data_IF_734664088194
#
_entry.id   IF_734664088194
#
_cell.length_a   1.000
_cell.length_b   1.000
_cell.length_c   1.000
_cell.angle_alpha   90.00
_cell.angle_beta   90.00
_cell.angle_gamma   90.00
#
_symmetry.space_group_name_H-M   'P 1'
#
loop_
_entity.id
_entity.type
_entity.pdbx_description
1 polymer ?
#
# COMPACT_ATOMS: atom_id res chain seq x y z
N UNK A 1 -26.24 54.82 6.43
CA UNK A 1 -24.77 54.36 6.36
C UNK A 1 -24.68 52.89 6.77
N UNK A 2 -24.75 52.04 5.76
CA UNK A 2 -24.65 50.51 5.94
C UNK A 2 -22.97 49.92 6.37
N UNK A 3 -22.88 49.41 7.41
CA UNK A 3 -21.24 49.02 7.86
C UNK A 3 -21.45 47.47 7.41
N UNK A 4 -20.72 46.92 6.40
CA UNK A 4 -20.59 45.62 5.53
C UNK A 4 -19.53 45.01 6.80
N UNK A 5 -20.19 43.83 7.85
CA UNK A 5 -19.25 43.46 8.36
C UNK A 5 -18.35 42.03 7.76
N UNK A 6 -17.43 42.72 7.15
CA UNK A 6 -16.57 41.26 6.55
C UNK A 6 -16.32 40.03 8.07
N UNK A 7 -16.68 39.12 7.70
CA UNK A 7 -16.40 38.12 8.25
C UNK A 7 -15.42 37.24 7.74
N UNK A 8 -13.73 37.51 8.63
CA UNK A 8 -12.55 36.60 7.86
C UNK A 8 -13.00 35.39 8.68
N UNK A 9 -13.30 34.47 7.76
CA UNK A 9 -13.40 33.17 8.36
C UNK A 9 -12.26 32.45 7.96
N UNK A 10 -11.33 32.80 9.37
CA UNK A 10 -9.80 32.22 9.52
C UNK A 10 -10.02 30.52 9.54
N UNK A 11 -9.61 29.80 8.33
CA UNK A 11 -9.72 28.48 8.35
C UNK A 11 -8.16 28.31 9.26
N UNK A 12 -8.56 27.35 10.32
CA UNK A 12 -7.88 26.61 11.30
C UNK A 12 -7.51 25.38 10.77
N UNK A 13 -5.97 25.68 10.07
CA UNK A 13 -5.42 24.48 9.24
C UNK A 13 -5.53 23.26 10.15
N UNK A 14 -6.53 22.15 10.35
CA UNK A 14 -6.25 21.04 11.23
C UNK A 14 -5.24 20.51 11.42
N UNK A 15 -4.03 20.30 11.93
CA UNK A 15 -2.88 19.59 11.71
C UNK A 15 -3.41 18.40 11.69
N UNK A 16 -3.67 17.30 10.50
CA UNK A 16 -3.56 16.01 10.30
C UNK A 16 -2.91 15.07 11.93
N UNK A 17 -3.19 14.37 12.47
CA UNK A 17 -2.87 13.71 13.37
C UNK A 17 -2.05 12.31 12.51
N UNK A 18 -0.97 12.44 13.27
CA UNK A 18 -0.61 10.44 12.91
C UNK A 18 -1.27 9.33 12.59
N UNK A 19 -1.34 8.76 11.55
CA UNK A 19 -1.97 7.53 11.60
C UNK A 19 -1.32 6.29 13.15
N UNK A 20 -2.49 5.72 13.49
CA UNK A 20 -2.20 4.78 14.05
C UNK A 20 -1.31 3.57 14.09
N UNK A 21 -0.25 3.34 13.10
CA UNK A 21 0.09 2.51 12.30
C UNK A 21 1.09 3.02 11.39
N UNK A 22 1.94 2.35 11.05
CA UNK A 22 3.53 2.21 9.91
C UNK A 22 2.38 2.06 8.46
N UNK A 23 1.91 3.09 8.12
CA UNK A 23 1.18 3.76 7.06
C UNK A 23 2.11 3.77 5.73
N UNK A 24 1.71 2.68 4.52
CA UNK A 24 1.90 3.14 3.05
C UNK A 24 1.50 4.04 2.38
N UNK A 25 1.90 5.14 2.33
CA UNK A 25 0.97 6.13 0.90
C UNK A 25 1.93 6.72 0.10
N UNK A 26 1.40 7.67 -1.05
CA UNK A 26 1.46 8.54 -1.54
C UNK A 26 0.91 10.05 -1.77
N UNK A 27 0.91 10.60 -0.30
CA UNK A 27 0.27 12.01 -0.14
C UNK A 27 0.86 12.51 -1.03
N UNK A 28 0.86 13.51 -2.29
CA UNK A 28 2.34 14.27 -2.62
C UNK A 28 3.03 15.53 -1.80
N UNK A 29 1.61 16.13 -0.51
CA UNK A 29 1.95 17.69 -0.06
C UNK A 29 3.12 16.74 1.44
N UNK A 30 3.23 15.64 1.58
CA UNK A 30 4.08 14.68 2.23
C UNK A 30 5.51 13.92 1.28
N UNK A 31 4.83 13.21 0.67
CA UNK A 31 5.85 12.22 -0.11
C UNK A 31 6.53 12.66 -0.83
N UNK A 32 6.08 14.36 -1.97
CA UNK A 32 6.88 15.12 -2.54
C UNK A 32 7.07 16.30 -1.90
N UNK A 33 6.36 16.83 -1.30
CA UNK A 33 7.05 18.25 -0.77
C UNK A 33 7.48 18.31 0.63
N UNK A 34 7.29 18.13 1.78
CA UNK A 34 8.54 17.40 3.02
C UNK A 34 9.65 16.45 2.34
N UNK A 35 9.29 15.42 1.45
CA UNK A 35 10.92 14.45 0.76
C UNK A 35 11.99 15.27 0.14
N UNK A 36 13.02 15.12 0.13
CA UNK A 36 14.25 15.66 -0.25
C UNK A 36 14.08 14.90 -1.93
N UNK A 37 14.56 15.30 -2.82
CA UNK A 37 15.27 15.29 -4.42
C UNK A 37 15.81 13.91 -4.32
N UNK A 38 15.38 12.63 -4.35
CA UNK A 38 16.03 11.45 -5.10
C UNK A 38 16.39 11.26 -6.34
N UNK A 39 17.87 11.96 -6.75
CA UNK A 39 18.08 11.62 -8.33
C UNK A 39 17.46 12.69 -9.00
N UNK A 40 17.06 14.05 -8.39
CA UNK A 40 16.69 15.08 -9.34
C UNK A 40 14.73 14.72 -9.26
N UNK A 41 14.59 13.95 -8.61
CA UNK A 41 13.08 13.50 -8.89
C UNK A 41 12.36 13.50 -7.18
N UNK A 42 11.13 14.42 -6.83
CA UNK A 42 10.57 13.87 -5.92
C UNK A 42 9.96 12.21 -5.62
N UNK A 43 10.43 12.16 -4.07
CA UNK A 43 9.55 10.83 -3.81
C UNK A 43 8.03 10.75 -3.96
N UNK A 44 7.56 9.40 -4.78
CA UNK A 44 6.07 9.17 -4.67
C UNK A 44 5.45 8.58 -3.88
N UNK A 45 6.33 7.78 -3.16
CA UNK A 45 5.77 6.76 -1.96
C UNK A 45 6.38 7.57 -0.38
N UNK A 46 5.96 6.88 0.35
CA UNK A 46 6.05 7.44 2.02
C UNK A 46 5.79 6.65 2.70
N UNK A 47 6.38 6.32 3.79
CA UNK A 47 6.00 5.39 4.94
C UNK A 47 6.24 6.15 6.33
N UNK A 48 5.00 6.30 6.99
CA UNK A 48 5.28 6.74 8.30
C UNK A 48 5.35 6.27 9.88
N UNK A 49 5.86 6.84 10.83
CA UNK A 49 6.45 6.25 12.02
C UNK A 49 6.04 7.05 13.32
N UNK A 50 4.86 6.76 13.23
CA UNK A 50 4.04 7.41 14.55
C UNK A 50 4.85 7.17 15.59
N UNK A 51 5.25 8.73 16.44
CA UNK A 51 5.92 8.46 17.88
C UNK A 51 5.58 7.89 18.87
N UNK A 52 4.41 7.85 19.31
CA UNK A 52 4.22 6.90 19.83
C UNK A 52 3.99 4.96 20.16
N UNK A 53 4.40 5.10 18.94
CA UNK A 53 4.88 3.89 18.37
C UNK A 53 6.32 3.37 18.88
N UNK A 54 6.93 2.62 19.64
CA UNK A 54 8.21 2.36 20.54
C UNK A 54 9.02 1.10 19.78
N UNK A 55 8.41 0.57 18.95
CA UNK A 55 8.27 -0.95 18.08
C UNK A 55 9.39 -0.58 16.98
N UNK A 56 9.29 0.61 16.31
CA UNK A 56 10.10 1.06 14.97
C UNK A 56 10.57 2.17 15.08
N UNK A 57 11.89 2.80 14.70
CA UNK A 57 11.94 4.24 14.72
C UNK A 57 11.85 4.35 13.72
N UNK A 58 12.03 5.63 12.62
CA UNK A 58 12.52 5.95 11.53
C UNK A 58 14.26 5.61 11.34
N UNK A 59 14.77 4.84 10.25
CA UNK A 59 16.20 5.07 10.49
C UNK A 59 16.39 4.58 9.04
N UNK A 60 17.08 5.34 8.02
CA UNK A 60 17.68 5.63 7.10
C UNK A 60 18.40 4.49 6.60
N UNK A 61 18.25 3.83 4.70
CA UNK A 61 18.24 2.63 4.79
C UNK A 61 18.21 2.59 3.09
N UNK A 62 18.93 1.46 2.68
CA UNK A 62 18.69 2.10 0.77
C UNK A 62 17.34 1.77 0.28
N UNK A 63 16.44 1.46 1.28
CA UNK A 63 14.89 2.02 0.61
C UNK A 63 14.26 3.16 1.21
N UNK A 64 15.00 4.07 1.29
CA UNK A 64 14.78 5.87 1.58
C UNK A 64 15.59 6.48 2.78
N UNK A 65 14.70 7.31 3.17
CA UNK A 65 15.42 8.84 3.83
C UNK A 65 14.58 9.33 4.72
N UNK A 66 14.68 9.37 6.28
CA UNK A 66 13.48 9.72 7.03
C UNK A 66 14.19 10.66 7.28
N UNK A 67 12.75 11.98 7.35
CA UNK A 67 12.88 13.19 7.60
C UNK A 67 11.60 13.41 8.80
N UNK A 68 11.54 14.75 9.58
CA UNK A 68 10.35 14.93 10.22
C UNK A 68 9.53 15.51 9.60
N UNK A 69 8.29 14.75 9.83
CA UNK A 69 7.27 15.65 9.27
C UNK A 69 6.61 16.72 10.36
N UNK A 70 6.80 17.88 9.81
CA UNK A 70 6.66 19.55 10.16
C UNK A 70 5.04 19.45 9.50
N UNK A 71 4.32 18.46 8.99
CA UNK A 71 2.99 18.60 8.85
C UNK A 71 1.97 17.87 9.76
N UNK A 72 2.48 16.47 10.32
CA UNK A 72 1.89 15.57 10.89
C UNK A 72 2.89 15.42 12.26
N UNK A 73 2.02 16.45 13.37
CA UNK A 73 3.07 16.17 14.48
C UNK A 73 3.15 14.83 15.21
N UNK A 74 4.38 14.41 15.62
CA UNK A 74 4.52 13.68 16.48
C UNK A 74 5.12 12.24 15.28
N UNK A 75 4.86 12.63 14.14
CA UNK A 75 5.53 11.75 13.19
C UNK A 75 6.90 11.42 12.19
N UNK A 76 7.16 10.66 12.15
CA UNK A 76 8.45 10.76 11.41
C UNK A 76 8.13 10.05 10.13
N UNK A 77 8.55 10.61 9.03
CA UNK A 77 8.27 10.16 7.04
C UNK A 77 9.90 8.97 6.45
N UNK A 78 9.59 8.23 6.29
CA UNK A 78 10.61 7.55 5.24
C UNK A 78 10.06 7.65 3.92
N UNK A 79 10.99 8.99 3.43
CA UNK A 79 11.00 8.83 1.90
C UNK A 79 11.13 7.65 1.02
N UNK A 80 10.33 7.01 0.77
CA UNK A 80 10.98 5.88 0.24
C UNK A 80 11.42 6.52 -1.35
N UNK A 81 12.70 5.71 -1.88
CA UNK A 81 13.11 5.83 -2.69
C UNK A 81 13.26 4.69 -3.92
N UNK A 82 11.98 5.26 -4.86
CA UNK A 82 11.34 4.48 -5.63
C UNK A 82 11.18 4.83 -7.50
N UNK A 83 12.16 6.62 -7.36
CA UNK A 83 11.91 6.73 -8.54
C UNK A 83 12.67 5.93 -9.88
N UNK A 84 13.76 5.06 -9.00
CA UNK A 84 14.50 4.42 -10.25
C UNK A 84 13.57 3.03 -10.53
N UNK A 85 12.24 2.88 -10.13
CA UNK A 85 11.63 2.39 -10.43
C UNK A 85 10.34 2.44 -11.95
N UNK A 86 11.22 2.92 -12.57
CA UNK A 86 10.37 3.83 -13.41
C UNK A 86 9.86 2.67 -14.64
N UNK A 87 8.22 2.38 -14.91
CA UNK A 87 7.42 1.53 -15.21
C UNK A 87 7.82 0.12 -14.97
N UNK A 88 8.36 -0.26 -13.89
CA UNK A 88 9.38 -1.77 -13.10
C UNK A 88 8.26 -2.06 -12.41
N UNK A 89 9.08 -2.82 -11.61
CA UNK A 89 8.68 -3.41 -10.22
C UNK A 89 9.42 -2.78 -9.43
N UNK A 90 8.68 -2.21 -8.42
CA UNK A 90 9.46 -2.25 -6.31
C UNK A 90 8.93 -3.11 -5.49
N UNK A 91 9.54 -3.92 -5.34
CA UNK A 91 9.83 -4.45 -3.93
C UNK A 91 9.86 -3.87 -2.43
N UNK A 92 8.75 -4.21 -1.60
CA UNK A 92 9.24 -3.15 -0.35
C UNK A 92 8.93 -5.05 0.22
N UNK A 93 9.94 -5.37 1.36
CA UNK A 93 10.01 -6.39 2.42
C UNK A 93 9.40 -5.95 3.41
N UNK A 94 8.34 -6.65 4.12
CA UNK A 94 7.38 -5.79 5.35
C UNK A 94 8.16 -6.70 6.58
N UNK A 95 8.63 -5.90 7.69
CA UNK A 95 9.72 -6.25 8.43
C UNK A 95 8.62 -6.17 9.52
N UNK A 96 9.06 -6.81 10.69
CA UNK A 96 8.33 -7.14 12.29
C UNK A 96 9.85 -7.03 12.96
N UNK A 97 9.83 -6.99 14.10
CA UNK A 97 10.17 -6.40 15.51
C UNK A 97 11.74 -7.08 15.79
N UNK A 98 11.56 -8.51 14.95
CA UNK A 98 12.77 -9.64 14.59
C UNK A 98 13.17 -9.69 13.12
N UNK A 99 14.04 -9.74 12.64
CA UNK A 99 14.59 -10.05 11.66
C UNK A 99 14.33 -9.21 10.42
N UNK A 100 15.31 -9.43 9.32
CA UNK A 100 15.19 -8.76 7.95
C UNK A 100 15.38 -7.37 8.43
N UNK A 101 16.97 -7.23 8.03
CA UNK A 101 17.44 -5.88 7.94
C UNK A 101 17.89 -5.77 5.74
N UNK A 102 17.36 -4.57 5.87
CA UNK A 102 18.17 -4.15 4.58
C UNK A 102 17.19 -3.20 3.41
N UNK A 103 16.31 -4.03 3.36
CA UNK A 103 14.74 -3.61 2.43
C UNK A 103 13.23 -3.88 2.75
N UNK A 104 13.20 -3.51 4.09
CA UNK A 104 12.09 -4.28 4.39
C UNK A 104 11.50 -2.81 5.98
N UNK A 105 10.65 -2.70 5.69
CA UNK A 105 9.75 -1.19 6.29
C UNK A 105 8.47 -2.46 6.90
N UNK A 106 8.05 -1.41 8.64
CA UNK A 106 7.52 -2.00 9.19
C UNK A 106 6.01 -1.91 9.02
N UNK A 107 5.20 -1.74 7.74
CA UNK A 107 4.52 -1.38 6.78
C UNK A 107 3.06 -2.33 7.47
N UNK A 108 2.36 -1.60 7.93
CA UNK A 108 1.17 -2.39 8.91
C UNK A 108 -0.29 -1.43 8.26
N UNK A 109 -0.16 -1.03 7.26
CA UNK A 109 -1.48 -0.36 6.39
C UNK A 109 -0.67 0.31 5.10
N UNK A 110 -2.03 0.08 4.00
CA UNK A 110 -1.79 0.41 2.95
C UNK A 110 -3.28 1.29 2.81
N UNK A 111 -2.50 3.09 2.81
CA UNK A 111 -3.72 3.65 2.14
C UNK A 111 -3.64 4.86 0.67
N UNK A 112 -4.00 5.00 -0.17
CA UNK A 112 -4.10 5.90 -1.19
C UNK A 112 -2.28 5.72 -1.50
N UNK A 113 -2.22 4.36 -1.98
CA UNK A 113 -0.84 4.52 -2.94
C UNK A 113 -0.97 5.16 -4.60
N UNK A 114 -0.08 5.80 -5.07
CA UNK A 114 -0.54 6.83 -6.32
C UNK A 114 0.98 6.49 -6.90
N UNK A 115 2.01 5.59 -6.81
CA UNK A 115 2.98 6.01 -7.22
C UNK A 115 2.97 5.81 -8.86
N UNK A 116 2.81 7.45 -9.32
CA UNK A 116 2.97 7.27 -11.02
C UNK A 116 3.96 6.49 -11.79
N UNK A 117 5.09 6.15 -11.52
CA UNK A 117 5.97 5.84 -12.55
C UNK A 117 6.39 4.08 -12.06
N UNK A 118 5.72 3.67 -11.26
CA UNK A 118 5.55 2.47 -10.94
C UNK A 118 4.71 1.47 -11.67
N UNK A 119 4.72 -0.02 -12.24
CA UNK A 119 3.72 -0.82 -12.84
C UNK A 119 3.80 -1.87 -12.08
N UNK A 120 4.76 -2.40 -10.94
CA UNK A 120 4.12 -3.23 -10.58
C UNK A 120 4.67 -3.22 -8.91
N UNK A 121 3.96 -3.33 -7.94
CA UNK A 121 4.48 -3.31 -6.34
C UNK A 121 4.19 -4.25 -5.85
N UNK A 122 5.30 -5.09 -4.94
CA UNK A 122 5.54 -6.66 -4.48
C UNK A 122 5.66 -5.74 -3.00
N UNK A 123 4.80 -6.22 -2.15
CA UNK A 123 4.38 -6.18 -0.50
C UNK A 123 4.65 -7.74 0.11
N UNK A 124 6.17 -8.06 0.29
CA UNK A 124 6.79 -9.38 0.65
C UNK A 124 7.13 -9.44 2.08
N UNK A 125 6.60 -10.16 2.71
CA UNK A 125 7.28 -10.84 4.48
C UNK A 125 8.30 -11.75 4.17
N UNK A 126 9.56 -11.43 4.49
CA UNK A 126 10.54 -12.56 4.15
C UNK A 126 10.71 -13.24 5.60
N UNK A 127 10.11 -12.54 6.65
CA UNK A 127 10.42 -13.29 8.13
C UNK A 127 9.82 -15.07 7.63
N UNK A 128 9.93 -15.98 8.80
CA UNK A 128 9.17 -17.15 9.32
C UNK A 128 7.88 -17.12 9.36
N UNK A 129 7.76 -15.48 10.49
CA UNK A 129 6.55 -15.15 11.06
C UNK A 129 5.94 -14.55 10.23
N UNK A 130 4.17 -14.58 10.32
CA UNK A 130 3.09 -13.71 9.67
C UNK A 130 2.91 -11.93 10.47
N UNK A 131 3.04 -11.13 9.53
CA UNK A 131 2.65 -10.11 9.98
C UNK A 131 1.37 -9.24 9.65
N UNK A 132 0.07 -8.52 9.74
CA UNK A 132 -0.81 -8.29 9.68
C UNK A 132 -0.50 -6.88 8.69
N UNK A 133 -0.88 -6.63 7.47
CA UNK A 133 -1.29 -5.86 6.83
C UNK A 133 -2.58 -5.52 6.06
N UNK A 134 -2.97 -4.31 6.70
CA UNK A 134 -4.38 -4.23 5.96
C UNK A 134 -4.66 -2.85 5.47
N UNK A 135 -5.12 -3.26 4.22
CA UNK A 135 -5.76 -2.31 2.96
C UNK A 135 -6.53 -1.57 3.12
N UNK A 136 -6.64 -0.10 3.71
CA UNK A 136 -7.82 0.59 3.71
C UNK A 136 -8.48 0.80 2.17
N UNK A 137 -9.95 1.56 2.06
CA UNK A 137 -10.52 1.56 1.20
C UNK A 137 -9.90 2.15 0.18
N UNK A 138 -9.94 2.00 -1.38
CA UNK A 138 -9.17 3.11 -2.12
C UNK A 138 -7.60 3.03 -1.95
N UNK A 139 -7.42 1.58 -1.58
CA UNK A 139 -5.39 1.60 -0.74
C UNK A 139 -4.74 1.68 -2.36
N UNK A 140 -5.22 1.22 -3.12
CA UNK A 140 -4.50 1.46 -4.63
C UNK A 140 -5.35 1.41 -5.82
N UNK A 141 -6.83 2.27 -5.73
CA UNK A 141 -7.72 2.92 -6.68
C UNK A 141 -7.11 3.80 -7.29
N UNK A 142 -6.27 4.51 -6.95
CA UNK A 142 -5.67 5.70 -7.73
C UNK A 142 -4.49 5.85 -8.41
N UNK A 143 -3.60 4.49 -7.79
CA UNK A 143 -2.41 3.95 -8.48
C UNK A 143 -2.50 3.51 -10.10
N UNK A 144 -1.65 3.48 -10.59
CA UNK A 144 -1.27 3.05 -12.41
C UNK A 144 -0.76 1.56 -12.50
N UNK A 145 -0.66 1.04 -11.40
CA UNK A 145 -0.29 -0.53 -11.44
C UNK A 145 -0.85 -1.06 -12.20
N UNK A 146 -0.08 -2.04 -12.82
CA UNK A 146 -0.71 -3.24 -14.05
C UNK A 146 -0.84 -4.43 -12.93
N UNK A 147 0.93 -4.34 -11.99
CA UNK A 147 0.45 -5.44 -11.32
C UNK A 147 0.74 -5.42 -9.47
N UNK A 148 0.09 -6.31 -8.94
CA UNK A 148 0.28 -5.95 -7.34
C UNK A 148 0.64 -7.40 -7.24
N UNK A 149 1.35 -7.63 -6.33
CA UNK A 149 1.82 -8.99 -4.97
C UNK A 149 1.93 -8.52 -3.81
N UNK A 150 1.07 -9.33 -3.03
CA UNK A 150 1.15 -9.69 -1.35
C UNK A 150 1.67 -11.00 -1.25
N UNK A 151 2.42 -10.81 -1.06
CA UNK A 151 3.28 -12.44 0.03
C UNK A 151 3.39 -11.76 1.49
N UNK A 152 3.19 -13.34 2.16
CA UNK A 152 3.01 -13.87 3.28
C UNK A 152 2.96 -12.81 4.65
N UNK A 153 1.79 -12.72 4.65
CA UNK A 153 1.23 -11.43 5.25
C UNK A 153 -0.02 -12.72 5.88
N UNK A 154 -0.37 -12.11 7.22
CA UNK A 154 -2.13 -12.02 7.26
C UNK A 154 -2.72 -10.45 6.79
N UNK A 155 -3.49 -10.74 5.63
CA UNK A 155 -4.30 -9.30 4.54
C UNK A 155 -5.75 -9.37 5.24
N UNK A 156 -5.20 -8.06 5.76
CA UNK A 156 -7.29 -7.63 5.66
C UNK A 156 -7.25 -6.62 4.68
N UNK A 157 -8.73 -6.99 3.94
CA UNK A 157 -8.99 -6.24 3.16
C UNK A 157 -10.73 -5.38 3.11
N UNK A 158 -10.36 -3.85 3.34
CA UNK A 158 -11.59 -3.14 3.23
C UNK A 158 -12.39 -3.26 1.75
N UNK A 159 -13.57 -2.19 1.57
CA UNK A 159 -13.76 -2.41 0.14
C UNK A 159 -12.99 -1.65 -0.97
N UNK A 160 -12.89 -1.91 -2.14
CA UNK A 160 -12.57 -1.61 -3.10
C UNK A 160 -10.48 -0.99 -3.25
N UNK A 161 -9.75 -2.25 -2.73
CA UNK A 161 -8.45 -1.80 -2.29
C UNK A 161 -8.09 -2.02 -3.81
N UNK A 162 -8.28 -3.00 -4.54
CA UNK A 162 -7.13 -3.21 -5.96
C UNK A 162 -7.14 -2.05 -6.82
N UNK A 163 -6.24 -1.92 -7.39
CA UNK A 163 -6.22 -1.06 -8.46
C UNK A 163 -7.09 -1.15 -9.88
N UNK A 164 -7.87 -0.53 -10.50
CA UNK A 164 -8.61 -0.71 -11.52
C UNK A 164 -8.12 -1.36 -13.05
N UNK A 165 -7.19 -1.09 -12.87
CA UNK A 165 -6.23 -1.39 -13.94
C UNK A 165 -5.47 -2.67 -13.79
N UNK A 166 -5.45 -3.60 -12.99
CA UNK A 166 -4.20 -4.41 -12.51
C UNK A 166 -4.59 -5.31 -13.38
N UNK A 167 -3.35 -6.32 -14.38
CA UNK A 167 -3.49 -6.83 -15.05
C UNK A 167 -2.80 -8.26 -14.45
N UNK A 168 -2.16 -8.54 -13.46
CA UNK A 168 -1.89 -9.43 -12.39
C UNK A 168 -1.92 -9.00 -10.89
N UNK A 169 -2.56 -9.98 -10.79
CA UNK A 169 -2.88 -10.41 -8.90
C UNK A 169 -2.24 -11.19 -8.31
N UNK A 170 -1.43 -11.24 -7.76
CA UNK A 170 -0.54 -12.17 -6.46
C UNK A 170 -1.20 -11.88 -5.10
N UNK A 171 -1.85 -13.33 -4.41
CA UNK A 171 -1.94 -12.80 -3.16
C UNK A 171 -1.58 -14.42 -2.59
N UNK A 172 -0.55 -14.46 -2.43
CA UNK A 172 0.44 -15.59 -1.53
C UNK A 172 1.12 -15.95 -0.18
N UNK A 173 0.02 -17.01 0.09
CA UNK A 173 0.33 -17.10 1.44
C UNK A 173 -0.48 -15.75 2.49
N UNK A 174 -1.23 -15.61 1.76
CA UNK A 174 -1.48 -13.94 2.26
C UNK A 174 -2.77 -14.14 3.29
N UNK A 175 -3.53 -15.48 3.55
CA UNK A 175 -4.28 -15.60 4.34
C UNK A 175 -5.68 -15.34 4.02
N UNK A 176 -5.82 -15.30 2.91
CA UNK A 176 -7.17 -15.14 1.90
C UNK A 176 -8.03 -16.48 1.65
N UNK A 177 -9.11 -16.56 2.61
CA UNK A 177 -9.98 -17.68 2.32
C UNK A 177 -11.04 -17.80 1.42
N UNK A 178 -11.51 -16.91 0.59
CA UNK A 178 -11.87 -16.51 -0.48
C UNK A 178 -11.61 -15.98 -1.59
N UNK A 179 -11.80 -15.76 -2.89
CA UNK A 179 -12.08 -14.61 -3.80
C UNK A 179 -12.43 -13.54 -3.17
N UNK A 180 -11.72 -12.28 -2.96
CA UNK A 180 -12.28 -11.19 -2.65
C UNK A 180 -13.17 -10.99 -3.77
N UNK A 181 -14.75 -10.57 -3.39
CA UNK A 181 -15.64 -10.36 -4.46
C UNK A 181 -15.28 -9.16 -5.63
N UNK A 182 -14.30 -7.96 -4.74
CA UNK A 182 -13.79 -7.31 -5.98
C UNK A 182 -13.10 -7.79 -7.20
N UNK A 183 -12.46 -8.52 -6.75
CA UNK A 183 -11.62 -9.18 -8.06
C UNK A 183 -12.38 -9.50 -9.32
N UNK A 184 -13.89 -10.04 -9.15
CA UNK A 184 -14.67 -10.00 -10.39
C UNK A 184 -14.89 -9.23 -10.86
N UNK A 185 -14.52 -7.65 -10.74
CA UNK A 185 -14.89 -6.47 -10.85
C UNK A 185 -13.57 -5.73 -11.41
N UNK A 186 -12.68 -6.81 -11.84
CA UNK A 186 -11.41 -6.03 -12.91
C UNK A 186 -11.62 -6.66 -13.69
N UNK A 187 -11.87 -5.61 -14.79
CA UNK A 187 -12.60 -5.97 -16.09
C UNK A 187 -10.84 -6.15 -17.39
N UNK A 188 -9.73 -5.66 -16.18
CA UNK A 188 -8.54 -5.50 -17.33
C UNK A 188 -7.62 -7.40 -16.59
N UNK A 189 -8.06 -8.02 -15.87
CA UNK A 189 -7.67 -9.07 -14.68
C UNK A 189 -7.29 -10.19 -16.10
N UNK A 190 -5.69 -10.36 -16.07
CA UNK A 190 -5.47 -11.34 -16.61
C UNK A 190 -5.26 -12.94 -16.17
N UNK A 191 -4.53 -12.37 -15.15
CA UNK A 191 -3.60 -13.44 -13.83
C UNK A 191 -3.95 -13.41 -12.63
N UNK A 192 -4.79 -14.40 -12.16
CA UNK A 192 -4.80 -14.22 -10.66
C UNK A 192 -4.31 -15.70 -10.01
N UNK A 193 -3.36 -15.19 -9.12
CA UNK A 193 -2.26 -16.16 -8.31
C UNK A 193 -2.96 -15.87 -6.81
N UNK A 194 -3.72 -17.08 -6.07
CA UNK A 194 -3.69 -17.42 -5.01
C UNK A 194 -3.50 -18.53 -4.72
N UNK A 195 -2.00 -18.48 -3.75
CA UNK A 195 -1.27 -19.88 -3.44
C UNK A 195 -1.17 -20.03 -1.88
N UNK A 196 -0.40 -20.94 -1.48
CA UNK A 196 -0.19 -20.78 -0.07
C UNK A 196 -1.23 -21.07 0.76
N UNK A 197 -2.32 -21.06 0.49
CA UNK A 197 -3.00 -21.17 1.70
C UNK A 197 -4.18 -21.91 1.56
N UNK A 198 -5.00 -22.42 2.27
CA UNK A 198 -6.33 -22.79 1.24
C UNK A 198 -7.47 -21.61 1.24
N UNK A 199 -7.91 -22.12 -0.14
CA UNK A 199 -9.12 -21.14 -0.91
C UNK A 199 -9.88 -21.97 -1.21
N UNK A 200 -11.34 -21.87 -0.40
CA UNK A 200 -12.63 -22.52 -0.84
C UNK A 200 -13.55 -21.42 -1.97
N UNK A 201 -13.80 -22.51 -2.72
CA UNK A 201 -14.38 -22.12 -4.20
C UNK A 201 -15.63 -22.41 -4.34
N UNK A 202 -16.49 -22.92 -3.07
CA UNK A 202 -17.36 -23.98 -3.01
C UNK A 202 -18.93 -23.13 -3.60
N UNK A 203 -18.35 -21.73 -3.05
CA UNK A 203 -19.99 -20.85 -2.84
C UNK A 203 -19.56 -19.73 -4.20
N UNK A 204 -18.90 -19.95 -5.42
CA UNK A 204 -18.71 -19.18 -6.42
C UNK A 204 -20.04 -19.53 -7.41
N UNK A 205 -20.54 -18.40 -7.64
CA UNK A 205 -21.86 -18.11 -8.71
C UNK A 205 -21.28 -18.76 -10.18
N UNK A 206 -22.40 -18.93 -11.56
CA UNK A 206 -21.80 -19.20 -12.34
C UNK A 206 -21.42 -18.09 -13.11
N UNK A 207 -21.19 -16.39 -13.11
CA UNK A 207 -20.76 -15.10 -13.28
C UNK A 207 -19.46 -15.60 -12.82
N UNK A 208 -19.38 -15.86 -11.57
CA UNK A 208 -17.96 -15.82 -10.99
C UNK A 208 -16.90 -16.95 -11.45
N UNK A 209 -17.56 -18.13 -11.75
CA UNK A 209 -16.37 -19.24 -12.46
C UNK A 209 -16.37 -19.05 -13.88
N UNK A 210 -17.46 -18.25 -14.76
CA UNK A 210 -17.31 -17.54 -16.12
C UNK A 210 -16.14 -16.60 -16.37
N UNK A 211 -16.54 -15.91 -15.08
CA UNK A 211 -14.79 -14.78 -15.27
C UNK A 211 -13.61 -15.44 -14.23
N UNK A 212 -13.12 -16.50 -14.02
CA UNK A 212 -12.44 -17.26 -13.58
C UNK A 212 -11.87 -18.01 -14.94
N UNK A 213 -12.84 -18.27 -16.09
CA UNK A 213 -12.60 -19.57 -16.89
C UNK A 213 -11.50 -18.74 -18.20
N UNK A 214 -12.05 -16.65 -18.34
CA UNK A 214 -11.03 -16.23 -18.81
C UNK A 214 -10.28 -15.74 -18.39
N UNK A 215 -9.47 -15.81 -16.89
CA UNK A 215 -8.40 -15.21 -16.29
C UNK A 215 -7.03 -16.77 -16.32
N UNK A 216 -6.23 -16.45 -16.79
CA UNK A 216 -5.28 -17.36 -16.03
C UNK A 216 -4.83 -17.27 -14.42
N UNK A 217 -5.81 -18.48 -13.94
CA UNK A 217 -5.70 -18.46 -12.47
C UNK A 217 -5.20 -19.86 -12.04
N UNK A 218 -3.80 -19.45 -11.48
CA UNK A 218 -2.88 -20.34 -10.36
C UNK A 218 -3.77 -20.46 -9.10
N UNK A 219 -4.07 -21.59 -8.39
CA UNK A 219 -4.94 -21.65 -7.34
C UNK A 219 -4.14 -22.85 -6.51
N UNK A 220 -4.18 -22.58 -5.15
CA UNK A 220 -4.16 -24.07 -4.20
C UNK A 220 -3.99 -25.44 -4.90
N UNK A 221 -3.11 -26.86 -5.24
CA UNK A 221 -4.10 -27.84 -5.26
C UNK A 221 -4.71 -28.67 -3.85
N UNK A 222 -5.72 -29.13 -4.94
CA UNK A 222 -6.87 -29.57 -3.25
C UNK A 222 -6.55 -31.13 -3.28
#
# INVERSE_FOLDING_TARGET
MRATAFLLSSFVASVSACPDGHLLTSKPALCGNLCPLQGGAKAQSCVYYPSNLSDFKCEQSSLGTCVNSTAETGCALKCLNNNWAVNGSYTIGIRGAMGSFGRSEPIRVVQGYRAANISELVLKNFNAEKYDLSLLDGAFTKSKLKSLWIENVKLSLQEHVFPPHVESLVLRNAGVRWIPKEVFGLKRLKTLEITGQYLDTTQLSADEKAFLANVNCTFPAN
#
